data_IF_646528332268
#
_entry.id   IF_646528332268
#
_cell.length_a   1.000
_cell.length_b   1.000
_cell.length_c   1.000
_cell.angle_alpha   90.00
_cell.angle_beta   90.00
_cell.angle_gamma   90.00
#
_symmetry.space_group_name_H-M   'P 1'
#
loop_
_entity.id
_entity.type
_entity.pdbx_description
1 polymer ?
#
# COMPACT_ATOMS: atom_id res chain seq x y z
N UNK A 1 -5.53 5.84 10.90
CA UNK A 1 -6.58 6.30 9.90
C UNK A 1 -6.96 5.30 9.76
N UNK A 2 -8.25 5.31 9.09
CA UNK A 2 -9.26 4.29 8.73
C UNK A 2 -9.09 4.31 7.12
N UNK A 3 -8.64 3.24 6.70
CA UNK A 3 -8.56 3.06 5.08
C UNK A 3 -9.51 2.10 4.73
N UNK A 4 -9.86 2.71 3.60
CA UNK A 4 -10.82 1.56 2.60
C UNK A 4 -10.13 1.52 1.77
N UNK A 5 -10.80 0.63 0.74
CA UNK A 5 -10.73 -0.16 -0.20
C UNK A 5 -11.12 0.67 -1.35
N UNK A 6 -9.64 0.98 -2.28
CA UNK A 6 -9.67 2.33 -3.30
C UNK A 6 -8.86 3.58 -2.95
N UNK A 7 -8.92 3.49 -1.38
CA UNK A 7 -8.00 4.91 -1.39
C UNK A 7 -6.56 4.96 -1.99
N UNK A 8 -6.37 5.95 -2.69
CA UNK A 8 -4.62 5.85 -3.09
C UNK A 8 -4.22 6.94 -1.55
N UNK A 9 -2.42 6.69 -1.24
CA UNK A 9 -2.27 6.83 -1.00
C UNK A 9 -0.82 6.75 -1.18
N UNK A 10 0.20 8.19 -0.37
CA UNK A 10 1.16 8.51 -0.57
C UNK A 10 2.43 7.58 0.53
N UNK A 11 3.48 6.49 0.81
CA UNK A 11 3.95 5.45 1.22
C UNK A 11 5.69 6.04 1.47
N UNK A 12 6.09 5.86 1.74
CA UNK A 12 7.64 6.12 1.76
C UNK A 12 8.22 4.75 0.92
N UNK A 13 9.29 5.48 0.00
CA UNK A 13 9.29 4.71 -1.27
C UNK A 13 10.28 3.52 -0.95
N UNK A 14 10.72 3.20 -0.04
CA UNK A 14 11.36 2.53 0.45
C UNK A 14 10.74 0.95 1.44
N UNK A 15 9.64 1.49 1.90
CA UNK A 15 8.84 0.51 2.89
C UNK A 15 7.87 -0.81 2.19
N UNK A 16 7.31 -1.58 2.77
CA UNK A 16 7.24 -2.68 2.21
C UNK A 16 7.82 -3.75 1.86
N UNK A 17 6.69 -5.24 1.36
CA UNK A 17 7.28 -6.19 0.31
C UNK A 17 6.60 -6.53 -0.88
N UNK A 18 7.14 -6.60 -1.96
CA UNK A 18 6.65 -7.21 -2.66
C UNK A 18 6.40 -8.24 -2.78
N UNK A 19 4.85 -8.78 -3.14
CA UNK A 19 4.34 -10.10 -3.25
C UNK A 19 4.00 -10.49 -4.89
N UNK A 20 3.55 -12.05 -5.40
CA UNK A 20 2.76 -11.84 -6.20
C UNK A 20 2.11 -12.52 -6.41
N UNK A 21 0.89 -11.77 -6.57
CA UNK A 21 -0.41 -12.72 -6.39
C UNK A 21 -0.36 -13.88 -7.47
N UNK A 22 -1.63 -14.95 -7.03
CA UNK A 22 -1.87 -16.48 -7.38
C UNK A 22 -2.23 -15.93 -9.13
N UNK A 23 -2.59 -14.58 -8.99
CA UNK A 23 -3.80 -14.19 -9.95
C UNK A 23 -2.26 -13.69 -11.21
N UNK A 24 -1.14 -13.92 -10.84
CA UNK A 24 0.12 -13.06 -11.54
C UNK A 24 -0.10 -11.69 -11.25
N UNK A 25 -0.97 -10.59 -10.35
CA UNK A 25 -0.59 -9.91 -10.44
C UNK A 25 0.40 -9.28 -9.44
N UNK A 26 1.00 -7.68 -8.97
CA UNK A 26 2.10 -7.49 -8.36
C UNK A 26 1.39 -6.56 -7.32
N UNK A 27 1.65 -7.05 -6.21
CA UNK A 27 0.98 -6.20 -4.88
C UNK A 27 2.35 -5.90 -3.62
N UNK A 28 2.17 -5.16 -3.18
CA UNK A 28 2.55 -4.11 -2.35
C UNK A 28 1.92 -4.31 -0.58
N UNK A 29 2.12 -5.54 0.12
CA UNK A 29 2.21 -4.96 1.17
C UNK A 29 3.32 -3.79 2.17
N UNK A 30 2.36 -3.21 2.52
CA UNK A 30 2.56 -2.51 3.61
C UNK A 30 1.90 -1.87 4.98
N UNK A 31 3.04 -1.46 5.81
CA UNK A 31 2.23 -1.78 7.03
C UNK A 31 1.67 -0.46 7.53
N UNK A 32 0.40 -0.30 8.26
CA UNK A 32 -0.06 1.71 8.57
C UNK A 32 0.90 2.57 8.82
N UNK A 33 1.77 2.54 9.36
CA UNK A 33 2.75 3.27 9.82
C UNK A 33 3.18 3.89 9.04
N UNK A 34 3.70 3.19 7.69
CA UNK A 34 4.72 3.64 6.52
C UNK A 34 3.64 4.37 6.05
N UNK A 35 2.23 4.91 5.24
CA UNK A 35 1.46 5.23 4.91
C UNK A 35 1.69 6.70 5.65
N UNK A 36 1.86 8.32 5.06
CA UNK A 36 2.18 9.16 5.04
C UNK A 36 0.84 10.26 4.73
N UNK A 37 0.24 9.64 3.80
CA UNK A 37 -0.92 10.39 3.34
C UNK A 37 -1.79 9.89 3.03
N UNK A 38 -3.32 10.28 2.36
CA UNK A 38 -4.52 10.01 1.74
C UNK A 38 -4.61 10.88 0.51
N UNK A 39 -4.61 10.39 -0.40
CA UNK A 39 -4.90 11.71 -1.74
C UNK A 39 -6.59 11.51 -2.03
N UNK A 40 -7.05 12.36 -2.27
CA UNK A 40 -8.48 12.63 -3.15
C UNK A 40 -9.02 13.21 -4.74
#
# INVERSE_FOLDING_TARGET
>A
MQFKKGDKVIYAKYSGTDIKGDDDEDYLILSEKDILAILE
#
